data_IF_650607588874
#
_entry.id   IF_650607588874
#
_cell.length_a   1.000
_cell.length_b   1.000
_cell.length_c   1.000
_cell.angle_alpha   90.00
_cell.angle_beta   90.00
_cell.angle_gamma   90.00
#
_symmetry.space_group_name_H-M   'P 1'
#
loop_
_entity.id
_entity.type
_entity.pdbx_description
1 polymer ?
#
# COMPACT_ATOMS: atom_id res chain seq x y z
N UNK A 1 -24.75 -38.21 -32.27
CA UNK A 1 -24.49 -37.19 -32.66
C UNK A 1 -24.95 -35.97 -31.95
N UNK A 2 -26.31 -35.87 -32.38
CA UNK A 2 -27.12 -34.50 -32.33
C UNK A 2 -27.12 -34.20 -31.03
N UNK A 3 -27.66 -35.27 -29.69
CA UNK A 3 -27.59 -35.06 -28.98
C UNK A 3 -26.65 -34.48 -27.91
N UNK A 4 -25.47 -34.71 -28.02
CA UNK A 4 -24.56 -35.06 -27.36
C UNK A 4 -23.70 -33.25 -27.86
N UNK A 5 -23.80 -33.04 -29.18
CA UNK A 5 -23.86 -31.54 -29.92
C UNK A 5 -24.52 -30.42 -28.84
N UNK A 6 -26.18 -30.98 -29.03
CA UNK A 6 -26.66 -29.66 -28.01
C UNK A 6 -26.25 -29.65 -26.53
N UNK A 7 -25.76 -30.64 -26.14
CA UNK A 7 -25.37 -30.76 -24.19
C UNK A 7 -23.97 -29.98 -24.80
N UNK A 8 -22.98 -29.97 -25.60
CA UNK A 8 -21.87 -28.95 -25.55
C UNK A 8 -22.20 -27.59 -25.83
N UNK A 9 -23.28 -27.22 -26.50
CA UNK A 9 -23.33 -25.73 -27.26
C UNK A 9 -23.88 -25.27 -25.84
N UNK A 10 -24.61 -25.90 -25.16
CA UNK A 10 -25.17 -25.67 -24.13
C UNK A 10 -24.59 -25.26 -22.72
N UNK A 11 -23.54 -25.91 -22.49
CA UNK A 11 -22.35 -25.86 -21.89
C UNK A 11 -21.73 -24.96 -22.07
N UNK A 12 -21.60 -24.32 -23.48
CA UNK A 12 -20.41 -23.28 -23.99
C UNK A 12 -21.64 -21.84 -23.65
N UNK A 13 -22.74 -22.32 -24.27
CA UNK A 13 -23.31 -21.38 -23.61
C UNK A 13 -23.32 -20.68 -22.14
N UNK A 14 -23.83 -21.40 -21.77
CA UNK A 14 -23.57 -21.33 -19.95
C UNK A 14 -22.20 -20.64 -19.55
N UNK A 15 -20.81 -21.45 -20.15
CA UNK A 15 -20.00 -20.94 -19.07
C UNK A 15 -19.78 -19.60 -20.11
N UNK A 16 -19.77 -19.13 -20.83
CA UNK A 16 -19.85 -17.70 -21.69
C UNK A 16 -20.82 -16.96 -20.52
N UNK A 17 -22.27 -17.00 -20.67
CA UNK A 17 -23.25 -16.12 -19.26
C UNK A 17 -22.00 -15.96 -18.01
N UNK A 18 -21.90 -17.39 -17.85
CA UNK A 18 -21.06 -17.05 -16.10
C UNK A 18 -19.84 -16.50 -16.25
N UNK A 19 -18.81 -16.70 -17.67
CA UNK A 19 -18.24 -15.75 -17.51
C UNK A 19 -18.41 -14.16 -17.93
N UNK A 20 -19.03 -14.02 -18.68
CA UNK A 20 -19.80 -12.27 -18.47
C UNK A 20 -20.43 -11.85 -17.48
N UNK A 21 -21.69 -12.58 -16.72
CA UNK A 21 -21.59 -12.24 -15.24
C UNK A 21 -20.84 -12.35 -14.36
N UNK A 22 -19.37 -12.88 -14.02
CA UNK A 22 -18.11 -12.66 -13.56
C UNK A 22 -17.70 -11.35 -13.66
N UNK A 23 -17.25 -11.08 -15.16
CA UNK A 23 -16.87 -9.93 -15.47
C UNK A 23 -17.14 -8.50 -15.12
N UNK A 24 -18.79 -8.50 -15.75
CA UNK A 24 -19.52 -7.19 -14.85
C UNK A 24 -19.98 -7.23 -13.48
N UNK A 25 -19.74 -8.40 -13.00
CA UNK A 25 -20.25 -7.79 -11.19
C UNK A 25 -18.56 -7.51 -10.74
N UNK A 26 -17.67 -7.78 -11.75
CA UNK A 26 -16.25 -7.71 -11.17
C UNK A 26 -15.98 -6.12 -11.29
N UNK A 27 -16.59 -6.01 -12.44
CA UNK A 27 -16.95 -4.29 -12.78
C UNK A 27 -17.53 -3.53 -12.09
N UNK A 28 -18.74 -3.97 -11.52
CA UNK A 28 -19.29 -2.96 -10.53
C UNK A 28 -18.95 -3.07 -9.31
N UNK A 29 -18.34 -4.04 -8.65
CA UNK A 29 -18.17 -4.15 -7.68
C UNK A 29 -16.45 -3.12 -7.39
N UNK A 30 -15.28 -3.52 -8.27
CA UNK A 30 -14.24 -2.62 -8.81
C UNK A 30 -14.29 -1.36 -8.45
N UNK A 31 -15.27 -0.25 -9.37
CA UNK A 31 -15.26 0.36 -9.55
C UNK A 31 -16.07 1.75 -8.43
N UNK A 32 -16.73 1.20 -7.88
CA UNK A 32 -17.61 1.76 -6.22
C UNK A 32 -17.00 2.15 -5.27
N UNK A 33 -15.54 2.02 -5.09
CA UNK A 33 -14.93 1.46 -3.84
C UNK A 33 -13.74 2.92 -3.44
N UNK A 34 -13.88 3.64 -4.43
CA UNK A 34 -12.38 4.78 -4.93
C UNK A 34 -12.86 5.74 -3.33
N UNK A 35 -14.11 6.01 -3.56
CA UNK A 35 -14.55 6.89 -2.27
C UNK A 35 -14.78 6.03 -0.62
N UNK A 36 -15.27 4.95 -0.89
CA UNK A 36 -15.22 4.18 0.27
C UNK A 36 -14.33 3.53 1.24
N UNK A 37 -13.00 2.89 0.11
CA UNK A 37 -11.94 2.35 0.25
C UNK A 37 -11.05 2.90 -0.34
N UNK A 38 -10.73 4.05 -0.14
CA UNK A 38 -9.35 4.44 -0.94
C UNK A 38 -8.26 4.05 -1.10
N UNK A 39 -8.26 2.92 -0.04
CA UNK A 39 -6.69 2.38 0.13
C UNK A 39 -6.52 0.52 -0.94
N UNK A 40 -7.85 -0.12 -0.72
CA UNK A 40 -7.27 -1.52 -1.73
C UNK A 40 -8.33 -1.29 -2.47
N UNK A 41 -9.14 -0.61 -2.87
CA UNK A 41 -9.98 -0.97 -4.33
C UNK A 41 -10.14 0.56 -5.21
N UNK A 42 -9.59 1.63 -4.78
CA UNK A 42 -9.33 2.89 -5.80
C UNK A 42 -8.07 2.70 -5.67
N UNK A 43 -6.85 2.33 -5.65
CA UNK A 43 -5.76 2.09 -5.87
C UNK A 43 -5.10 2.67 -7.13
N UNK A 44 -5.51 1.52 -7.81
CA UNK A 44 -5.46 1.88 -9.47
C UNK A 44 -5.94 2.57 -10.41
N UNK A 45 -7.09 3.09 -9.67
CA UNK A 45 -7.12 4.33 -10.41
C UNK A 45 -6.68 5.79 -9.84
N UNK A 46 -6.02 5.57 -8.79
CA UNK A 46 -5.63 6.85 -8.22
C UNK A 46 -4.56 6.71 -8.75
N UNK A 47 -3.76 5.59 -9.22
CA UNK A 47 -2.12 5.40 -9.60
C UNK A 47 -1.97 5.66 -10.78
N UNK A 48 -3.26 5.08 -11.52
CA UNK A 48 -3.50 5.17 -13.25
C UNK A 48 -3.53 7.02 -13.87
N UNK A 49 -4.43 7.52 -12.60
CA UNK A 49 -4.36 8.84 -13.02
C UNK A 49 -2.89 9.90 -12.88
N UNK A 50 -1.66 9.63 -12.50
CA UNK A 50 -0.27 9.84 -12.68
C UNK A 50 0.03 10.22 -13.94
N UNK A 51 0.91 11.36 -14.09
CA UNK A 51 1.31 11.54 -15.81
C UNK A 51 2.25 10.11 -16.01
N UNK A 52 2.49 9.25 -17.29
CA UNK A 52 3.15 8.31 -17.32
C UNK A 52 5.43 9.04 -17.08
N UNK A 53 5.59 8.43 -16.10
CA UNK A 53 6.87 8.47 -16.12
C UNK A 53 7.51 9.73 -15.09
N UNK A 54 6.16 10.13 -14.39
CA UNK A 54 6.33 11.16 -13.02
C UNK A 54 6.63 10.86 -11.73
N UNK A 55 6.79 9.83 -11.36
CA UNK A 55 7.19 9.39 -9.73
C UNK A 55 8.53 8.55 -9.55
N UNK A 56 9.08 9.37 -9.19
CA UNK A 56 10.82 8.89 -8.66
C UNK A 56 10.87 7.97 -7.92
N UNK A 57 10.26 7.21 -7.03
CA UNK A 57 9.84 6.45 -6.17
C UNK A 57 8.92 5.93 -5.94
N UNK A 58 8.36 4.42 -5.48
CA UNK A 58 7.32 3.80 -5.27
C UNK A 58 7.62 3.00 -3.77
N UNK A 59 6.99 3.20 -2.77
CA UNK A 59 7.18 2.45 -1.84
C UNK A 59 6.24 1.54 -1.20
N UNK A 60 6.24 -0.12 -1.11
CA UNK A 60 5.74 -1.40 -1.63
C UNK A 60 5.82 -1.81 -0.28
N UNK A 61 4.38 -2.53 -0.28
CA UNK A 61 4.32 -2.89 1.63
C UNK A 61 2.80 -2.99 1.73
N UNK A 62 2.76 -3.28 3.26
CA UNK A 62 0.83 -3.69 3.74
C UNK A 62 0.38 -2.18 3.97
N UNK A 63 0.13 -2.47 5.12
CA UNK A 63 -0.69 -1.30 5.78
C UNK A 63 0.28 -0.03 6.64
N UNK A 64 1.30 -0.68 6.80
CA UNK A 64 2.34 0.15 8.01
C UNK A 64 2.73 1.09 6.70
N UNK A 65 3.24 0.87 5.60
CA UNK A 65 3.68 1.76 4.75
C UNK A 65 2.38 3.17 4.20
N UNK A 66 1.23 2.40 3.78
CA UNK A 66 0.69 3.63 3.74
C UNK A 66 0.22 4.48 5.20
N UNK A 67 0.51 4.08 6.11
CA UNK A 67 0.56 4.83 7.42
C UNK A 67 1.40 5.34 8.31
N UNK A 68 2.52 5.35 7.31
CA UNK A 68 3.97 5.88 7.76
C UNK A 68 4.60 7.09 6.95
N UNK A 69 4.44 6.43 5.54
CA UNK A 69 5.12 7.65 4.66
C UNK A 69 3.81 8.40 4.15
N UNK A 70 4.16 9.70 3.95
CA UNK A 70 2.99 10.72 3.04
C UNK A 70 4.30 11.23 2.30
N UNK A 71 3.64 11.27 0.50
CA UNK A 71 3.81 11.47 -0.45
C UNK A 71 3.95 13.09 -0.10
N UNK A 72 3.16 13.68 0.03
CA UNK A 72 2.60 15.00 0.21
C UNK A 72 3.48 15.96 0.71
N UNK A 73 3.69 15.10 2.11
CA UNK A 73 4.97 15.97 2.90
C UNK A 73 6.57 15.90 2.16
N UNK A 74 6.80 14.85 1.31
CA UNK A 74 8.33 14.78 0.97
C UNK A 74 8.26 15.66 -0.56
N UNK A 75 6.77 15.37 -1.61
CA UNK A 75 7.02 16.57 -2.14
C UNK A 75 6.91 18.14 -1.39
N UNK A 76 6.33 18.57 -0.70
CA UNK A 76 6.67 19.62 -0.06
C UNK A 76 7.79 20.34 0.42
N UNK A 77 8.29 19.47 0.91
CA UNK A 77 9.99 19.78 1.50
C UNK A 77 11.10 19.46 0.34
N UNK A 78 10.88 17.85 -0.53
CA UNK A 78 11.98 17.84 -1.10
C UNK A 78 11.64 18.10 -2.38
N UNK A 79 10.36 18.04 -3.11
CA UNK A 79 9.84 18.37 -4.41
C UNK A 79 10.28 16.96 -5.67
N UNK A 80 10.15 16.09 -4.49
CA UNK A 80 10.54 14.64 -4.95
C UNK A 80 9.08 13.85 -4.98
N UNK A 81 8.72 13.17 -5.89
CA UNK A 81 7.68 12.73 -6.45
C UNK A 81 7.71 11.15 -6.25
N UNK A 82 6.89 10.65 -4.79
CA UNK A 82 6.84 9.56 -4.78
C UNK A 82 5.18 9.33 -4.85
N UNK A 83 4.98 7.37 -4.72
CA UNK A 83 3.31 7.17 -4.90
C UNK A 83 3.70 5.83 -3.47
N UNK A 84 2.53 5.11 -2.80
CA UNK A 84 2.48 4.56 -2.14
C UNK A 84 1.57 3.06 -2.47
N UNK A 85 2.44 2.59 -3.33
CA UNK A 85 2.07 1.19 -3.92
C UNK A 85 1.73 0.14 -2.48
N UNK A 86 0.79 0.07 -2.26
CA UNK A 86 0.44 -0.26 -0.61
C UNK A 86 -1.06 -0.61 -0.68
N UNK A 87 -1.82 -1.48 0.23
CA UNK A 87 -2.89 -1.70 1.24
C UNK A 87 -2.46 -2.93 1.61
N UNK A 88 -4.05 -2.74 2.76
CA UNK A 88 -3.89 -3.61 4.03
C UNK A 88 -3.79 -5.05 3.33
N UNK A 89 -2.84 -5.93 4.53
CA UNK A 89 -2.32 -7.10 3.95
C UNK A 89 -1.92 -7.30 2.78
N UNK A 90 -1.23 -6.41 2.23
CA UNK A 90 -0.67 -6.60 0.72
C UNK A 90 0.38 -8.23 0.92
N UNK A 91 0.20 -9.15 0.24
CA UNK A 91 1.23 -10.38 0.25
C UNK A 91 2.68 -10.05 -0.47
N UNK A 92 3.81 -10.54 -0.47
CA UNK A 92 4.97 -10.23 -1.14
C UNK A 92 4.62 -11.07 -3.02
N UNK A 93 3.62 -11.67 -3.44
CA UNK A 93 3.10 -11.92 -4.60
C UNK A 93 2.48 -11.15 -5.19
N UNK A 94 1.73 -10.27 -4.51
CA UNK A 94 0.46 -8.93 -4.90
C UNK A 94 2.02 -8.10 -4.93
N UNK A 95 2.63 -7.50 -4.38
CA UNK A 95 3.58 -6.89 -4.39
C UNK A 95 4.37 -7.10 -6.09
N UNK A 96 4.82 -8.07 -5.75
CA UNK A 96 5.41 -8.20 -7.29
C UNK A 96 4.51 -8.10 -8.75
N UNK A 97 3.94 -8.29 -8.50
CA UNK A 97 2.68 -8.54 -9.41
C UNK A 97 2.18 -6.74 -9.84
N UNK A 98 2.12 -6.38 -8.98
CA UNK A 98 1.11 -4.93 -8.72
C UNK A 98 2.81 -3.90 -9.14
N UNK A 99 3.76 -4.31 -8.84
CA UNK A 99 5.23 -3.55 -9.67
C UNK A 99 5.38 -3.72 -10.91
N UNK A 100 4.74 -4.99 -11.55
CA UNK A 100 5.02 -5.01 -12.67
C UNK A 100 4.14 -4.53 -13.64
N UNK A 101 2.68 -4.17 -12.85
CA UNK A 101 2.11 -3.39 -13.54
C UNK A 101 2.63 -1.90 -13.68
N UNK A 102 3.02 -1.47 -12.36
CA UNK A 102 3.41 0.06 -12.36
C UNK A 102 4.66 0.48 -13.00
N UNK A 103 5.42 -0.72 -13.72
CA UNK A 103 6.26 -0.60 -14.52
C UNK A 103 6.41 -0.25 -16.06
N UNK A 104 4.81 -0.33 -16.29
CA UNK A 104 4.61 -0.18 -17.62
C UNK A 104 4.03 1.22 -17.62
N UNK A 105 4.01 1.99 -16.84
CA UNK A 105 3.55 3.36 -17.17
C UNK A 105 4.39 4.08 -16.20
N UNK A 106 5.31 4.08 -15.54
CA UNK A 106 6.28 4.65 -14.21
C UNK A 106 7.57 3.97 -14.48
N UNK A 107 8.83 5.32 -14.66
CA UNK A 107 9.92 4.13 -14.64
C UNK A 107 11.11 4.67 -12.95
N UNK A 108 10.61 4.33 -11.88
CA UNK A 108 10.83 4.77 -10.84
C UNK A 108 12.61 4.80 -10.95
N UNK A 109 13.09 5.59 -9.85
CA UNK A 109 14.46 5.68 -9.53
C UNK A 109 15.07 4.42 -8.65
N UNK A 110 14.01 4.26 -7.85
CA UNK A 110 14.23 3.38 -6.26
C UNK A 110 12.69 2.64 -5.94
N UNK A 111 12.63 1.39 -5.89
CA UNK A 111 11.26 1.11 -5.16
C UNK A 111 11.65 0.59 -3.49
N UNK A 112 11.16 1.02 -2.52
CA UNK A 112 11.28 0.90 -1.25
C UNK A 112 10.09 0.03 -1.19
N UNK A 113 11.12 -1.16 -0.38
CA UNK A 113 10.18 -3.10 -0.39
C UNK A 113 10.13 -2.77 1.34
N UNK A 114 8.66 -2.91 1.92
CA UNK A 114 8.47 -3.18 3.44
C UNK A 114 8.94 -4.53 3.78
N UNK A 115 9.82 -4.73 4.51
CA UNK A 115 10.35 -5.87 4.77
C UNK A 115 9.59 -7.16 5.96
N UNK A 116 8.19 -6.32 6.48
CA UNK A 116 7.33 -6.86 7.41
C UNK A 116 6.44 -7.69 6.86
N UNK A 117 5.81 -7.85 5.79
CA UNK A 117 5.08 -8.46 5.07
C UNK A 117 5.89 -9.68 4.07
N UNK A 118 7.28 -9.83 4.48
CA UNK A 118 7.95 -10.93 4.04
C UNK A 118 8.46 -11.96 5.28
N UNK A 119 8.03 -11.40 6.36
CA UNK A 119 9.26 -12.41 7.64
C UNK A 119 8.26 -12.17 9.06
N UNK A 120 8.31 -13.61 9.49
CA UNK A 120 7.20 -13.95 10.65
C UNK A 120 7.80 -14.51 11.33
N UNK A 121 7.61 -14.57 12.58
CA UNK A 121 8.37 -15.78 13.25
C UNK A 121 7.67 -17.29 13.33
N UNK A 122 8.57 -18.14 13.42
CA UNK A 122 8.00 -20.13 13.41
C UNK A 122 6.88 -20.04 14.22
N UNK A 123 6.15 -19.31 15.03
CA UNK A 123 5.09 -19.63 16.07
C UNK A 123 4.05 -18.62 15.34
N UNK A 124 4.20 -17.79 14.20
CA UNK A 124 2.75 -17.06 13.67
C UNK A 124 2.79 -17.97 12.39
N UNK A 125 3.61 -18.68 11.65
CA UNK A 125 3.19 -19.56 10.61
C UNK A 125 2.32 -20.36 10.78
N UNK A 126 0.72 -20.36 10.47
CA UNK A 126 -0.39 -21.30 10.14
C UNK A 126 -0.46 -21.18 8.65
N UNK A 127 0.44 -22.69 8.35
CA UNK A 127 0.31 -23.19 7.31
C UNK A 127 -1.00 -23.74 6.85
N UNK A 128 -1.93 -23.12 6.19
CA UNK A 128 -2.90 -23.66 5.60
C UNK A 128 -3.13 -24.53 4.57
N UNK A 129 -1.80 -24.35 3.68
CA UNK A 129 -1.79 -24.64 2.57
C UNK A 129 0.28 -26.14 2.41
N UNK A 130 -0.31 -26.48 1.86
CA UNK A 130 1.12 -27.87 1.92
C UNK A 130 2.02 -27.29 0.27
N UNK A 131 3.05 -27.37 0.75
CA UNK A 131 4.00 -26.52 -0.09
C UNK A 131 3.52 -26.85 -1.56
N UNK A 132 3.06 -27.80 -1.85
CA UNK A 132 2.72 -28.46 -3.81
C UNK A 132 1.61 -27.48 -4.00
N UNK A 133 0.83 -26.81 -2.98
CA UNK A 133 -0.67 -26.19 -3.53
C UNK A 133 -0.16 -24.79 -3.19
N UNK A 134 1.22 -24.19 -2.69
CA UNK A 134 1.85 -23.35 -3.05
C UNK A 134 2.32 -22.71 -4.57
N UNK A 135 3.07 -23.93 -4.80
CA UNK A 135 3.80 -24.22 -5.71
C UNK A 135 3.14 -23.82 -7.02
N UNK A 136 1.96 -24.76 -7.03
CA UNK A 136 0.59 -24.58 -8.01
C UNK A 136 0.41 -23.60 -7.54
N UNK A 137 -0.01 -22.82 -6.80
CA UNK A 137 -0.87 -21.59 -6.97
C UNK A 137 0.39 -20.77 -7.80
N UNK A 138 1.63 -20.75 -7.36
CA UNK A 138 2.03 -19.37 -7.99
C UNK A 138 2.66 -19.99 -9.16
N UNK A 139 2.86 -20.56 -9.79
CA UNK A 139 2.68 -21.28 -11.14
C UNK A 139 1.87 -20.65 -11.82
N UNK A 140 0.39 -21.18 -11.74
CA UNK A 140 -1.00 -20.54 -12.39
C UNK A 140 -0.48 -18.68 -11.99
N UNK A 141 -0.59 -18.09 -11.24
CA UNK A 141 -0.05 -16.47 -11.05
C UNK A 141 0.71 -15.92 -12.14
N UNK A 142 1.88 -16.60 -12.44
CA UNK A 142 2.73 -16.73 -12.69
C UNK A 142 2.48 -16.64 -14.47
N UNK A 143 1.50 -17.68 -14.76
CA UNK A 143 1.35 -17.60 -16.39
C UNK A 143 0.49 -17.01 -16.75
N UNK A 144 -0.51 -16.23 -16.01
CA UNK A 144 -1.93 -15.52 -16.05
C UNK A 144 -1.50 -14.29 -15.53
N UNK A 145 0.04 -14.00 -15.32
CA UNK A 145 0.56 -12.71 -14.98
C UNK A 145 0.23 -12.03 -13.94
N UNK A 146 -0.76 -12.25 -13.22
CA UNK A 146 -1.30 -11.66 -11.88
C UNK A 146 -1.83 -12.58 -11.21
N UNK A 147 -2.72 -12.18 -9.81
CA UNK A 147 -3.52 -13.43 -8.93
C UNK A 147 -4.76 -13.64 -9.84
N UNK A 148 -5.31 -14.36 -9.00
CA UNK A 148 -6.78 -14.81 -9.60
C UNK A 148 -7.78 -13.83 -9.18
N UNK A 149 -7.57 -13.18 -7.94
CA UNK A 149 -8.27 -12.30 -7.76
C UNK A 149 -8.16 -10.75 -8.65
N UNK A 150 -6.55 -10.49 -9.46
CA UNK A 150 -7.04 -9.55 -10.27
C UNK A 150 -7.41 -10.12 -12.31
N UNK A 151 -7.87 -11.37 -11.83
CA UNK A 151 -8.36 -11.36 -13.32
C UNK A 151 -10.34 -11.57 -12.71
N UNK A 152 -10.37 -11.70 -11.21
CA UNK A 152 -11.81 -11.98 -11.28
C UNK A 152 -12.00 -11.19 -9.70
N UNK A 153 -12.05 -9.50 -9.43
CA UNK A 153 -11.92 -8.20 -8.50
C UNK A 153 -13.31 -8.82 -7.70
N UNK A 154 -14.12 -9.92 -8.49
CA UNK A 154 -15.14 -9.75 -7.50
C UNK A 154 -14.71 -10.91 -6.00
N UNK A 155 -13.65 -11.40 -6.19
CA UNK A 155 -12.72 -12.50 -5.45
C UNK A 155 -12.42 -11.68 -3.99
N UNK A 156 -11.66 -10.75 -4.62
CA UNK A 156 -11.23 -9.15 -4.02
C UNK A 156 -12.34 -8.51 -3.20
N UNK A 157 -13.47 -8.25 -3.47
CA UNK A 157 -14.22 -7.12 -3.52
C UNK A 157 -15.72 -7.68 -2.80
N UNK A 158 -15.34 -9.33 -2.77
CA UNK A 158 -16.82 -9.94 -1.98
C UNK A 158 -17.61 -9.35 -1.15
N UNK A 159 -17.40 -8.42 -0.41
CA UNK A 159 -18.02 -8.05 0.94
C UNK A 159 -18.06 -6.64 0.88
N UNK A 160 -17.95 -6.01 -0.02
CA UNK A 160 -18.45 -4.46 -0.82
C UNK A 160 -20.12 -5.07 -1.84
N UNK A 161 -20.15 -6.51 -1.72
CA UNK A 161 -21.55 -6.37 -2.50
C UNK A 161 -23.12 -5.94 -1.07
N UNK A 162 -21.93 -5.91 -0.03
CA UNK A 162 -23.61 -5.46 1.08
C UNK A 162 -23.68 -3.60 0.79
N UNK A 163 -22.99 -3.34 0.41
CA UNK A 163 -23.37 -1.59 0.17
C UNK A 163 -23.48 -1.29 -1.67
N UNK A 164 -24.08 -1.87 -1.78
CA UNK A 164 -24.44 -1.71 -3.51
C UNK A 164 -25.92 -1.35 -3.58
N UNK A 165 -25.59 -0.04 -4.23
CA UNK A 165 -27.02 0.70 -4.57
C UNK A 165 -27.65 0.77 -6.02
N UNK A 166 -28.44 1.11 -6.47
CA UNK A 166 -29.29 0.80 -7.62
C UNK A 166 -28.10 1.61 -8.89
N UNK A 167 -27.27 2.99 -8.24
CA UNK A 167 -26.72 3.69 -9.21
C UNK A 167 -25.26 3.23 -9.42
N UNK A 168 -24.96 2.30 -8.96
CA UNK A 168 -23.84 1.71 -9.08
C UNK A 168 -23.88 0.50 -10.39
N UNK A 169 -25.04 -0.18 -10.50
CA UNK A 169 -24.97 -0.71 -11.96
C UNK A 169 -25.73 -0.21 -13.43
N UNK A 170 -25.44 1.77 -13.10
CA UNK A 170 -26.04 2.13 -14.15
C UNK A 170 -24.89 3.55 -14.31
N UNK A 171 -23.96 3.91 -13.46
CA UNK A 171 -24.05 4.97 -13.49
C UNK A 171 -22.42 4.39 -14.04
N UNK A 172 -21.44 5.58 -15.27
CA UNK A 172 -20.19 5.12 -15.87
C UNK A 172 -19.39 5.57 -14.66
N UNK A 173 -18.50 5.04 -14.26
CA UNK A 173 -17.20 5.25 -13.22
C UNK A 173 -15.85 5.91 -13.75
N UNK A 174 -15.68 6.86 -13.31
CA UNK A 174 -14.15 7.65 -14.27
C UNK A 174 -12.76 6.10 -13.46
N UNK A 175 -12.61 5.98 -14.56
CA UNK A 175 -10.58 4.70 -14.65
C UNK A 175 -9.99 5.30 -14.03
N UNK A 176 -9.69 6.81 -14.17
CA UNK A 176 -8.66 7.69 -13.55
C UNK A 176 -9.12 8.57 -12.78
N UNK A 177 -8.71 8.61 -11.09
CA UNK A 177 -9.42 9.39 -10.12
C UNK A 177 -7.65 10.53 -9.52
N UNK A 178 -8.03 11.52 -10.00
CA UNK A 178 -7.06 12.53 -9.08
C UNK A 178 -6.94 12.29 -7.36
N UNK A 179 -5.49 12.02 -6.86
CA UNK A 179 -5.78 11.67 -5.28
C UNK A 179 -4.78 12.52 -4.87
N UNK A 180 -5.19 13.44 -3.95
CA UNK A 180 -4.13 14.05 -3.11
C UNK A 180 -3.27 13.59 -2.06
N UNK A 181 -3.51 12.68 -1.81
CA UNK A 181 -3.10 11.31 -1.18
C UNK A 181 -2.10 10.25 -2.05
N UNK A 182 -1.66 10.08 -2.80
CA UNK A 182 -0.87 9.25 -3.55
C UNK A 182 -0.70 8.37 -2.84
N UNK A 183 -1.72 7.41 -2.47
CA UNK A 183 -1.46 5.84 -1.30
C UNK A 183 -1.36 6.29 0.19
N UNK A 184 -1.29 7.40 0.74
CA UNK A 184 -1.39 7.61 2.12
C UNK A 184 -2.94 7.63 2.49
N UNK A 185 -2.98 7.24 4.06
CA UNK A 185 -4.08 6.97 4.62
C UNK A 185 -4.24 8.35 5.76
N UNK A 186 -4.50 9.04 5.67
CA UNK A 186 -4.59 10.11 6.44
C UNK A 186 -5.56 9.84 7.41
N UNK A 187 -5.04 9.86 8.64
CA UNK A 187 -6.10 9.80 10.15
C UNK A 187 -4.99 10.28 11.51
N UNK A 188 -6.38 11.05 11.69
CA UNK A 188 -5.50 12.07 13.32
C UNK A 188 -6.35 10.88 14.47
N UNK A 189 -6.93 10.25 14.60
CA UNK A 189 -7.41 9.24 15.24
C UNK A 189 -6.13 8.92 15.97
N UNK A 190 -5.74 8.80 17.46
CA UNK A 190 -4.78 8.56 18.66
C UNK A 190 -5.31 7.30 19.75
N UNK A 191 -4.93 6.21 19.88
CA UNK A 191 -4.72 5.49 21.01
C UNK A 191 -3.55 5.02 20.65
N UNK A 192 -3.24 5.25 22.41
CA UNK A 192 -2.00 5.27 22.76
C UNK A 192 -1.61 3.97 22.86
N UNK A 193 -0.50 3.18 22.86
CA UNK A 193 0.51 1.94 22.92
C UNK A 193 1.04 1.71 24.24
N UNK A 194 0.58 0.90 25.49
CA UNK A 194 1.49 0.76 26.31
C UNK A 194 1.90 -0.22 26.78
N UNK A 195 2.36 -1.19 25.43
CA UNK A 195 2.91 -2.11 25.47
C UNK A 195 4.25 -1.92 25.89
N UNK A 196 5.23 -3.26 26.09
CA UNK A 196 6.90 -2.98 25.98
C UNK A 196 7.17 -3.44 23.69
N UNK A 197 8.05 -1.92 23.82
CA UNK A 197 8.22 -2.17 22.25
C UNK A 197 9.52 -2.78 22.22
N UNK A 198 9.56 -3.84 21.27
CA UNK A 198 10.87 -4.53 21.04
C UNK A 198 11.38 -5.53 22.09
N UNK A 199 10.03 -6.68 22.50
CA UNK A 199 10.04 -7.66 23.04
C UNK A 199 11.01 -8.96 22.36
N UNK A 200 12.18 -9.01 23.30
CA UNK A 200 13.16 -9.89 22.53
C UNK A 200 11.79 -11.39 22.75
N UNK A 201 12.07 -11.98 20.87
CA UNK A 201 11.17 -13.29 21.01
C UNK A 201 12.17 -14.54 21.20
N UNK A 202 11.76 -15.17 21.55
CA UNK A 202 12.61 -16.63 21.86
C UNK A 202 12.27 -17.35 20.40
N UNK A 203 11.51 -17.25 19.61
CA UNK A 203 11.29 -18.00 18.02
C UNK A 203 11.87 -17.31 16.82
N UNK A 204 12.46 -18.20 16.49
CA UNK A 204 13.16 -17.57 15.30
C UNK A 204 12.79 -17.09 14.08
N UNK A 205 12.60 -16.35 13.17
CA UNK A 205 12.26 -15.51 12.39
C UNK A 205 12.41 -16.07 11.26
N UNK A 206 11.88 -16.75 10.13
CA UNK A 206 11.51 -17.10 8.75
C UNK A 206 11.02 -16.23 7.91
N UNK A 207 10.56 -16.84 6.69
CA UNK A 207 10.54 -15.54 5.35
C UNK A 207 8.68 -16.06 5.43
N UNK A 208 7.38 -15.52 5.47
CA UNK A 208 6.31 -15.83 5.17
C UNK A 208 6.11 -16.08 4.05
N UNK A 209 5.32 -16.93 3.67
CA UNK A 209 4.99 -17.41 2.40
C UNK A 209 5.32 -16.79 0.99
N UNK A 210 6.57 -17.43 0.46
CA UNK A 210 6.86 -17.43 -0.68
C UNK A 210 7.89 -15.90 -0.52
N UNK A 211 7.66 -15.31 0.80
CA UNK A 211 8.37 -13.76 0.61
C UNK A 211 9.72 -13.92 0.11
N UNK A 212 10.50 -14.73 0.53
CA UNK A 212 11.91 -14.64 -0.05
C UNK A 212 11.91 -14.81 -1.92
N UNK A 213 11.23 -15.94 -2.32
CA UNK A 213 11.34 -16.42 -3.86
C UNK A 213 10.43 -14.96 -4.33
N UNK A 214 9.48 -14.05 -3.97
CA UNK A 214 8.84 -12.67 -4.51
C UNK A 214 9.91 -11.87 -4.22
N UNK A 215 10.61 -11.80 -3.32
CA UNK A 215 11.66 -10.97 -3.00
C UNK A 215 12.74 -10.57 -4.10
N UNK A 216 13.39 -12.23 -4.06
CA UNK A 216 13.92 -11.94 -5.35
C UNK A 216 13.68 -11.37 -6.48
N UNK A 217 12.39 -12.14 -6.80
CA UNK A 217 11.48 -11.34 -8.47
C UNK A 217 11.35 -10.36 -8.74
N UNK A 218 10.99 -9.75 -7.10
CA UNK A 218 11.00 -8.31 -7.30
C UNK A 218 12.28 -7.18 -6.98
N UNK A 219 13.40 -7.93 -6.63
CA UNK A 219 14.85 -7.24 -6.82
C UNK A 219 15.17 -7.50 -8.63
N UNK A 220 15.23 -8.81 -8.90
CA UNK A 220 15.47 -9.21 -10.68
C UNK A 220 14.51 -7.46 -11.71
N UNK A 221 13.24 -8.47 -10.93
CA UNK A 221 12.08 -7.05 -12.05
C UNK A 221 12.55 -5.91 -12.07
N UNK A 222 13.32 -4.91 -10.54
CA UNK A 222 13.58 -3.52 -10.61
C UNK A 222 15.23 -3.60 -11.35
N UNK A 223 15.43 -4.59 -11.44
CA UNK A 223 17.09 -4.07 -11.64
C UNK A 223 17.15 -4.54 -13.19
N UNK A 224 16.18 -5.35 -13.84
CA UNK A 224 15.87 -5.34 -15.34
C UNK A 224 15.12 -4.06 -15.52
N UNK A 225 15.12 -3.37 -14.93
CA UNK A 225 13.94 -1.52 -15.04
C UNK A 225 14.86 -0.45 -14.58
N UNK A 226 16.28 -0.75 -14.56
CA UNK A 226 17.70 0.21 -13.88
C UNK A 226 16.76 1.00 -12.47
N UNK A 227 15.78 0.20 -11.61
CA UNK A 227 15.52 0.76 -10.52
C UNK A 227 16.61 0.05 -9.34
N UNK A 228 16.60 0.97 -8.49
CA UNK A 228 17.43 0.23 -7.18
C UNK A 228 16.19 -0.18 -6.37
N UNK A 229 16.98 -0.83 -5.59
CA UNK A 229 15.52 -1.92 -3.97
C UNK A 229 16.39 -1.19 -3.05
N UNK A 230 15.63 -0.41 -2.15
CA UNK A 230 15.90 -0.63 -0.83
C UNK A 230 14.96 -1.31 0.23
N UNK A 231 15.47 -1.77 0.86
CA UNK A 231 14.19 -2.55 2.20
C UNK A 231 14.26 -1.28 3.08
N UNK A 232 13.18 -1.48 3.99
CA UNK A 232 12.62 -0.89 5.11
C UNK A 232 11.52 -1.40 6.06
N UNK A 233 11.63 -1.28 7.03
CA UNK A 233 10.94 -1.78 8.23
C UNK A 233 10.11 -0.34 9.30
N UNK A 234 8.85 0.04 9.27
CA UNK A 234 8.27 0.88 10.07
C UNK A 234 8.01 0.42 11.52
N UNK A 235 7.78 1.65 12.03
CA UNK A 235 7.82 1.47 13.58
C UNK A 235 6.49 0.54 14.12
N UNK A 236 6.74 -0.12 14.79
CA UNK A 236 5.29 -0.94 15.41
C UNK A 236 5.67 -2.02 16.90
N UNK A 237 4.06 -1.46 17.18
CA UNK A 237 4.77 -1.74 18.80
C UNK A 237 5.03 -2.80 19.43
N UNK A 238 4.69 -4.02 18.42
CA UNK A 238 5.05 -5.46 19.52
C UNK A 238 4.84 -6.64 18.10
N UNK A 239 4.77 -5.83 16.84
CA UNK A 239 4.90 -6.96 15.51
C UNK A 239 6.56 -7.02 14.95
N UNK A 240 7.41 -6.53 15.36
CA UNK A 240 8.73 -6.29 15.01
C UNK A 240 9.68 -7.31 16.13
N UNK A 241 10.88 -7.68 16.14
CA UNK A 241 11.61 -7.73 16.79
C UNK A 241 12.86 -8.65 16.19
N UNK A 242 14.21 -8.56 16.85
CA UNK A 242 15.23 -8.85 16.81
C UNK A 242 15.76 -9.79 15.70
N UNK A 243 15.02 -10.89 15.64
CA UNK A 243 15.22 -11.72 14.84
C UNK A 243 14.80 -11.63 13.43
N UNK A 244 13.66 -11.08 13.85
CA UNK A 244 13.01 -10.59 11.87
C UNK A 244 14.11 -9.58 11.25
N UNK A 245 14.60 -8.77 12.20
CA UNK A 245 15.49 -7.51 11.79
C UNK A 245 16.76 -8.30 11.27
N UNK A 246 17.23 -9.32 12.34
CA UNK A 246 18.72 -9.83 11.45
C UNK A 246 18.23 -10.94 10.28
N UNK A 247 17.42 -11.11 10.37
CA UNK A 247 17.00 -11.82 9.12
C UNK A 247 17.22 -11.31 7.42
N UNK A 248 16.27 -9.73 8.06
CA UNK A 248 16.19 -8.87 6.53
C UNK A 248 17.48 -8.20 6.32
N UNK A 249 18.20 -7.68 7.77
CA UNK A 249 19.82 -7.65 7.41
C UNK A 249 20.34 -8.76 6.71
N UNK A 250 20.51 -9.98 6.90
CA UNK A 250 21.16 -10.92 6.13
C UNK A 250 20.69 -10.51 4.87
N UNK A 251 19.67 -11.02 4.28
CA UNK A 251 18.89 -10.26 2.78
C UNK A 251 19.56 -9.05 2.32
N UNK A 252 19.32 -8.04 3.23
CA UNK A 252 19.67 -7.12 2.80
C UNK A 252 21.29 -7.15 2.03
N UNK A 253 22.16 -7.67 3.26
CA UNK A 253 23.63 -7.82 2.87
C UNK A 253 24.00 -8.90 1.54
N UNK A 254 23.27 -9.89 1.32
CA UNK A 254 23.53 -10.89 0.30
C UNK A 254 23.13 -10.36 -0.97
N UNK A 255 21.83 -9.33 -1.22
CA UNK A 255 21.76 -8.78 -2.14
C UNK A 255 22.37 -7.30 -2.28
N UNK A 256 23.38 -7.08 -1.55
CA UNK A 256 24.19 -5.25 -1.60
C UNK A 256 23.45 -4.25 -2.05
N UNK A 257 22.18 -3.99 -0.87
CA UNK A 257 20.72 -3.31 -0.88
C UNK A 257 21.22 -2.69 0.47
N UNK A 258 20.40 -1.41 0.01
CA UNK A 258 20.05 -0.47 1.72
C UNK A 258 18.88 -1.43 2.63
N UNK A 259 19.16 -1.30 3.55
CA UNK A 259 17.95 -1.34 4.60
C UNK A 259 17.86 -0.52 5.99
N UNK A 260 17.18 -0.03 5.94
CA UNK A 260 16.52 1.38 6.77
C UNK A 260 15.31 0.50 8.03
N UNK A 261 15.69 0.16 9.13
CA UNK A 261 14.83 -0.79 10.22
C UNK A 261 14.23 0.68 11.20
N UNK A 262 13.18 1.72 10.82
CA UNK A 262 13.33 2.46 11.80
C UNK A 262 12.25 1.81 12.63
N UNK A 263 12.48 0.96 12.76
CA UNK A 263 11.65 0.20 14.59
C UNK A 263 12.81 0.06 15.52
N UNK A 264 13.66 -0.76 14.97
CA UNK A 264 14.83 -1.19 15.74
C UNK A 264 15.22 0.19 15.77
N UNK A 265 15.96 0.66 17.10
CA UNK A 265 16.70 1.71 18.29
C UNK A 265 15.95 3.00 17.61
N UNK A 266 14.39 2.72 17.88
CA UNK A 266 13.39 4.08 17.60
C UNK A 266 13.72 5.47 17.92
N UNK A 267 14.03 5.39 19.56
CA UNK A 267 14.40 6.52 20.18
C UNK A 267 15.75 7.48 19.71
N UNK A 268 17.00 6.11 18.84
CA UNK A 268 17.80 7.12 18.38
C UNK A 268 17.39 7.89 17.30
N UNK A 269 16.67 6.93 16.18
CA UNK A 269 16.75 7.74 15.14
C UNK A 269 15.84 9.05 15.26
N UNK A 270 14.29 8.47 15.77
CA UNK A 270 13.43 9.97 16.16
C UNK A 270 13.02 9.79 17.77
N UNK A 271 14.05 11.15 17.75
CA UNK A 271 13.77 11.15 19.81
C UNK A 271 12.77 11.70 20.01
N UNK A 272 11.62 12.00 19.50
CA UNK A 272 10.59 12.82 19.36
C UNK A 272 9.15 11.95 19.16
N UNK A 273 9.65 10.56 18.45
CA UNK A 273 8.70 9.53 18.87
C UNK A 273 8.22 9.36 20.31
N UNK A 274 6.47 9.14 19.64
CA UNK A 274 6.17 8.80 21.36
C UNK A 274 4.85 7.89 20.89
N UNK A 275 5.43 6.61 21.89
CA UNK A 275 4.10 5.57 21.41
C UNK A 275 2.87 6.48 21.91
N UNK A 276 2.73 6.94 23.22
CA UNK A 276 1.16 7.25 22.92
C UNK A 276 0.87 8.36 22.24
N UNK A 277 1.16 9.45 21.30
CA UNK A 277 0.88 10.26 20.77
C UNK A 277 0.91 10.26 19.54
N UNK A 278 1.42 9.02 18.86
CA UNK A 278 2.10 8.72 17.22
C UNK A 278 1.27 7.95 16.82
N UNK A 279 0.55 6.95 17.77
CA UNK A 279 -0.38 5.59 16.64
C UNK A 279 -1.95 6.13 16.71
N UNK A 280 -2.16 5.37 16.43
CA UNK A 280 -3.69 5.34 15.59
C UNK A 280 -4.44 4.33 16.20
N UNK A 281 -3.78 3.08 16.77
CA UNK A 281 -4.51 1.85 16.85
C UNK A 281 -3.64 0.64 18.08
N UNK A 282 -3.08 1.49 19.20
CA UNK A 282 -2.53 0.72 19.62
C UNK A 282 -1.15 0.39 19.73
N UNK A 283 -0.24 0.97 18.56
CA UNK A 283 0.75 0.81 18.31
C UNK A 283 0.92 -0.25 16.44
N UNK A 284 0.29 -0.41 16.27
CA UNK A 284 -0.07 -1.33 15.00
C UNK A 284 0.14 -0.38 13.74
N UNK A 285 -0.66 0.67 13.88
CA UNK A 285 -0.30 2.23 12.74
C UNK A 285 0.07 2.67 13.21
N UNK A 286 0.81 4.05 12.22
CA UNK A 286 1.10 5.41 12.97
C UNK A 286 -0.09 6.34 12.35
N UNK A 287 -0.61 7.41 13.26
CA UNK A 287 -1.16 8.51 12.96
C UNK A 287 -0.45 9.66 12.14
N UNK A 288 -1.02 10.65 11.73
CA UNK A 288 -0.88 11.76 10.99
C UNK A 288 0.70 12.19 11.70
N UNK A 289 0.79 12.04 13.57
CA UNK A 289 1.87 12.80 14.39
C UNK A 289 3.27 12.00 13.65
N UNK A 290 2.50 10.73 13.76
CA UNK A 290 4.01 9.42 13.83
C UNK A 290 4.41 9.67 12.01
N UNK A 291 3.33 9.26 11.40
CA UNK A 291 3.76 9.59 9.75
C UNK A 291 4.50 10.42 9.13
N UNK A 292 4.12 11.61 10.02
CA UNK A 292 5.25 12.99 9.69
C UNK A 292 6.26 13.21 10.69
N UNK A 293 7.11 12.35 11.31
CA UNK A 293 8.38 12.42 12.17
C UNK A 293 9.41 11.14 11.33
N UNK A 294 8.28 9.45 11.12
CA UNK A 294 9.32 8.77 9.90
C UNK A 294 9.32 9.49 8.78
N UNK A 295 8.29 10.21 8.05
CA UNK A 295 8.19 10.51 6.42
C UNK A 295 9.78 12.09 7.05
N UNK A 296 9.84 12.56 7.66
CA UNK A 296 10.86 13.38 7.57
C UNK A 296 12.41 12.59 8.11
N UNK A 297 12.10 11.41 8.40
CA UNK A 297 13.51 10.63 8.47
C UNK A 297 13.83 9.53 7.33
N UNK A 298 12.69 9.60 6.66
CA UNK A 298 12.80 8.68 5.31
C UNK A 298 13.03 10.26 4.21
N UNK A 299 12.64 11.11 4.16
CA UNK A 299 13.40 12.65 3.87
C UNK A 299 14.81 12.64 3.81
N UNK A 300 15.32 12.67 4.81
CA UNK A 300 16.45 12.64 4.97
C UNK A 300 17.59 11.75 4.64
N UNK A 301 17.21 10.19 4.47
CA UNK A 301 17.84 9.15 4.07
C UNK A 301 17.73 9.48 1.94
N UNK A 302 16.52 9.58 1.64
CA UNK A 302 16.62 9.98 0.29
C UNK A 302 17.46 11.20 -0.30
N UNK A 303 17.47 12.11 0.77
CA UNK A 303 18.59 13.27 -0.05
C UNK A 303 19.94 12.79 0.21
N UNK A 304 20.62 12.58 1.60
CA UNK A 304 21.65 12.39 2.14
C UNK A 304 22.18 11.31 1.99
N UNK A 305 21.18 9.74 1.96
CA UNK A 305 22.20 8.99 1.73
C UNK A 305 21.64 8.24 0.43
N UNK A 306 20.79 8.22 0.03
CA UNK A 306 20.85 8.13 -1.71
C UNK A 306 20.37 8.86 -2.31
N UNK A 307 21.04 10.51 -2.55
CA UNK A 307 20.90 11.10 -3.52
C UNK A 307 20.22 11.63 -4.28
N UNK A 308 18.87 11.38 -4.05
CA UNK A 308 17.39 12.01 -4.32
C UNK A 308 17.65 13.74 -5.03
N UNK A 309 17.53 14.21 -5.61
CA UNK A 309 17.43 15.46 -6.11
C UNK A 309 15.72 15.45 -6.38
N UNK A 310 15.39 17.15 -6.30
CA UNK A 310 14.01 17.40 -7.00
C UNK A 310 13.57 16.92 -8.12
N UNK A 311 12.56 16.51 -8.46
CA UNK A 311 12.08 15.43 -9.20
C UNK A 311 12.06 16.50 -10.49
N UNK A 312 12.62 15.63 -11.68
CA UNK A 312 12.30 16.45 -13.23
C UNK A 312 10.92 15.92 -13.86
N UNK A 313 9.79 17.01 -13.35
CA UNK A 313 8.74 16.46 -14.08
C UNK A 313 8.23 17.36 -14.84
N UNK A 314 7.48 17.42 -15.81
CA UNK A 314 7.11 18.79 -16.39
C UNK A 314 6.18 19.39 -15.48
N UNK A 315 5.73 20.84 -16.19
CA UNK A 315 4.96 21.94 -15.77
C UNK A 315 3.61 21.55 -15.13
N UNK A 316 2.89 20.74 -16.16
CA UNK A 316 1.56 20.01 -15.68
C UNK A 316 1.62 19.26 -14.77
N UNK A 317 2.60 18.42 -14.51
CA UNK A 317 2.64 17.50 -13.29
C UNK A 317 3.09 18.56 -11.83
N UNK A 318 3.72 19.64 -11.99
CA UNK A 318 4.73 20.65 -10.84
C UNK A 318 3.06 21.32 -10.72
N UNK A 319 2.64 21.46 -11.23
CA UNK A 319 1.04 22.47 -10.82
C UNK A 319 0.12 21.24 -10.52
N UNK A 320 0.34 20.19 -10.81
CA UNK A 320 -0.95 19.47 -10.24
C UNK A 320 -0.68 18.89 -8.75
N UNK A 321 1.09 18.81 -8.77
CA UNK A 321 1.05 17.98 -7.53
C UNK A 321 1.34 19.34 -6.12
N UNK A 322 1.41 20.49 -6.87
CA UNK A 322 1.54 21.75 -5.84
C UNK A 322 -0.16 22.06 -5.75
N UNK A 323 -1.23 21.88 -6.09
CA UNK A 323 -2.59 22.11 -5.98
C UNK A 323 -2.86 20.64 -4.92
N UNK A 324 -2.38 19.74 -5.20
CA UNK A 324 -2.66 18.66 -4.43
C UNK A 324 -1.86 18.55 -2.73
N UNK A 325 -0.71 19.11 -3.07
CA UNK A 325 -0.16 19.36 -1.53
C UNK A 325 -1.39 20.45 -0.65
N UNK A 326 -1.51 21.24 -1.42
CA UNK A 326 -2.32 22.79 -0.59
C UNK A 326 -3.40 21.66 -0.31
N UNK A 327 -4.49 21.04 -1.23
CA UNK A 327 -5.29 20.30 -0.82
C UNK A 327 -5.28 19.24 0.43
N UNK A 328 -4.07 18.27 -0.11
CA UNK A 328 -3.75 18.06 1.15
C UNK A 328 -4.19 18.56 2.43
N UNK A 329 -3.05 19.70 2.98
CA UNK A 329 -3.08 20.40 3.73
C UNK A 329 -4.08 20.98 3.98
N UNK A 330 -5.16 21.36 3.37
CA UNK A 330 -6.18 21.84 3.75
C UNK A 330 -7.67 20.94 4.63
N UNK A 331 -7.65 19.95 3.87
CA UNK A 331 -8.08 18.50 4.38
C UNK A 331 -7.59 18.03 6.13
N UNK A 332 -5.93 17.69 6.32
CA UNK A 332 -5.06 17.66 7.56
C UNK A 332 -5.29 18.95 8.31
N UNK A 333 -5.30 19.86 8.35
CA UNK A 333 -5.66 20.95 9.23
C UNK A 333 -7.45 21.45 9.64
N UNK A 334 -8.46 21.16 8.85
CA UNK A 334 -9.69 20.40 8.88
C UNK A 334 -9.91 19.53 9.71
N UNK A 335 -9.34 18.29 9.35
CA UNK A 335 -9.72 17.43 10.15
C UNK A 335 -8.89 17.10 11.55
N UNK A 336 -7.65 18.14 11.91
CA UNK A 336 -6.68 18.03 13.49
C UNK A 336 -7.64 19.19 13.86
N UNK A 337 -8.29 20.02 13.66
CA UNK A 337 -9.25 21.20 14.22
C UNK A 337 -10.26 20.01 14.58
N UNK A 338 -10.78 19.53 13.86
CA UNK A 338 -12.26 18.75 14.08
C UNK A 338 -12.03 17.80 14.88
N UNK A 339 -11.00 17.20 15.26
CA UNK A 339 -10.22 16.16 16.61
C UNK A 339 -9.85 16.84 17.74
N UNK A 340 -9.70 18.17 17.63
CA UNK A 340 -9.34 18.90 18.77
C UNK A 340 -10.56 19.62 19.60
N UNK A 341 -11.86 19.82 18.59
CA UNK A 341 -13.18 19.84 18.70
C UNK A 341 -13.95 19.03 19.26
N UNK A 342 -13.49 17.47 19.25
CA UNK A 342 -14.32 16.77 19.87
C UNK A 342 -14.98 16.42 20.95
N UNK A 343 -14.02 17.23 21.53
CA UNK A 343 -14.41 17.25 23.59
C UNK A 343 -14.60 18.47 23.89
N UNK A 344 -14.76 19.57 22.58
CA UNK A 344 -15.03 20.74 23.35
C UNK A 344 -15.92 21.17 22.42
N UNK A 345 -17.60 20.94 23.11
CA UNK A 345 -18.69 21.67 22.31
C UNK A 345 -18.77 23.63 22.06
N UNK A 346 -18.35 24.17 22.98
CA UNK A 346 -17.93 25.16 22.73
C UNK A 346 -17.29 25.68 21.13
N UNK A 347 -16.53 25.20 20.45
CA UNK A 347 -16.26 25.49 18.88
C UNK A 347 -17.13 24.69 17.98
N UNK A 348 -17.55 25.61 17.46
CA UNK A 348 -18.32 25.28 15.93
C UNK A 348 -17.47 23.70 15.03
N UNK A 349 -17.96 22.99 14.70
CA UNK A 349 -17.53 22.11 13.93
C UNK A 349 -16.89 22.91 12.49
N UNK A 350 -15.56 22.79 12.11
CA UNK A 350 -15.28 23.50 11.18
C UNK A 350 -15.98 23.04 9.61
N UNK A 351 -15.85 24.42 9.05
CA UNK A 351 -16.66 23.75 7.46
C UNK A 351 -16.00 22.28 6.83
N UNK A 352 -16.32 21.32 6.11
CA UNK A 352 -16.42 20.63 5.51
C UNK A 352 -15.55 21.05 4.20
N UNK A 353 -14.02 20.39 3.51
CA UNK A 353 -13.74 20.61 2.34
C UNK A 353 -14.63 19.61 1.42
N UNK A 354 -15.12 20.19 0.22
CA UNK A 354 -15.63 19.86 -0.54
C UNK A 354 -15.18 18.13 -1.43
N UNK A 355 -13.70 18.22 -1.05
CA UNK A 355 -12.75 16.74 -1.75
C UNK A 355 -12.48 16.08 0.16
N UNK A 356 -12.99 16.19 1.14
CA UNK A 356 -12.95 15.02 2.24
C UNK A 356 -13.70 14.25 1.52
N UNK A 357 -13.54 12.71 1.85
CA UNK A 357 -14.24 11.39 2.06
C UNK A 357 -15.46 11.37 2.74
N UNK A 358 -16.55 10.94 2.23
CA UNK A 358 -17.69 10.43 3.14
C UNK A 358 -16.85 10.09 4.25
N UNK A 359 -17.88 10.55 5.66
CA UNK A 359 -17.58 9.13 6.77
C UNK A 359 -18.04 7.75 6.58
N UNK A 360 -17.29 7.33 7.14
CA UNK A 360 -17.12 5.84 7.03
C UNK A 360 -17.87 5.75 8.30
#
# INVERSE_FOLDING_TARGET
MKKNCCIIIRSICFMLIFVGLLYYFSYVLTVRNVERYPVRNGFWQTYDAEEDNSIDALFVGDSSIFHSINPMQIWKDKKITTYNLSYAVMKPQEAYFDLKRAFKTQSPKTVFVESQFMVETESDGFDYFTDDTKEIAGFINDQIGGTLDDIFPIMKYKRSWKNLTFSDFVTNHPNKIRSIYKGYNLTMKTISYNGTHGKKSKDRACFADEGEIYFKKIYNLCKRNNCNVVLLNMPQGNAWNKNMHNLVAKLAKEYNIKYYDFDMNLNKWLPNFSWKTDTRDAGHHLNYSGAKKVTGLMEKYMVEDLGFKPSKVSESVRKQWNRDVNDFYQVADFLKAREMTKDNPEFPEPLKPDFLPPKF
#
